data_IF_526533568316
#
_entry.id   IF_526533568316
#
_cell.length_a   1.000
_cell.length_b   1.000
_cell.length_c   1.000
_cell.angle_alpha   90.00
_cell.angle_beta   90.00
_cell.angle_gamma   90.00
#
_symmetry.space_group_name_H-M   'P 1'
#
loop_
_entity.id
_entity.type
_entity.pdbx_description
1 polymer ?
#
# COMPACT_ATOMS: atom_id res chain seq x y z
N UNK A 1 0.71 2.65 17.07
CA UNK A 1 2.42 2.49 17.14
C UNK A 1 2.94 2.30 15.37
N UNK A 2 3.62 3.33 15.03
CA UNK A 2 3.90 3.75 14.06
C UNK A 2 5.54 3.44 13.92
N UNK A 3 5.94 2.55 13.06
CA UNK A 3 7.71 2.34 12.24
C UNK A 3 8.05 2.90 11.12
N UNK A 4 9.12 3.24 10.76
CA UNK A 4 9.45 3.76 9.58
C UNK A 4 10.97 3.32 9.09
N UNK A 5 11.24 2.74 7.97
CA UNK A 5 12.33 2.49 7.33
C UNK A 5 12.64 3.17 6.29
N UNK A 6 13.88 3.81 6.04
CA UNK A 6 14.47 4.08 4.61
C UNK A 6 15.23 3.23 3.87
N UNK A 7 15.36 2.70 2.68
CA UNK A 7 15.77 1.80 1.76
C UNK A 7 15.67 -0.18 2.91
N UNK A 8 14.68 -0.09 2.30
CA UNK A 8 13.94 -1.34 3.26
C UNK A 8 14.15 -2.78 2.75
N UNK A 9 14.32 -2.78 1.09
CA UNK A 9 14.83 -3.97 0.78
C UNK A 9 16.15 -3.53 0.55
N UNK A 10 16.67 -4.92 -0.05
CA UNK A 10 18.34 -4.66 -0.47
C UNK A 10 17.56 -4.34 -2.29
N UNK A 11 19.14 -3.41 -2.89
CA UNK A 11 18.64 -2.91 -3.87
C UNK A 11 18.35 -3.80 -5.30
N UNK A 12 18.60 -5.44 -5.42
CA UNK A 12 18.30 -6.39 -6.11
C UNK A 12 16.57 -6.15 -6.29
N UNK A 13 16.07 -6.49 -5.13
CA UNK A 13 14.61 -6.94 -4.75
C UNK A 13 14.01 -5.64 -4.74
N UNK A 14 14.39 -4.70 -4.38
CA UNK A 14 13.76 -3.15 -5.11
C UNK A 14 13.30 -3.00 -6.38
N UNK A 15 14.92 -3.21 -6.76
CA UNK A 15 14.50 -3.39 -8.46
C UNK A 15 13.67 -3.93 -9.10
N UNK A 16 13.37 -5.46 -8.86
CA UNK A 16 12.69 -6.32 -9.01
C UNK A 16 11.43 -5.69 -9.33
N UNK A 17 10.48 -5.42 -8.07
CA UNK A 17 9.64 -4.55 -7.08
C UNK A 17 8.85 -3.51 -7.98
N UNK A 18 9.98 -2.50 -8.05
CA UNK A 18 9.87 -1.91 -8.73
C UNK A 18 9.50 -1.87 -10.33
N UNK A 19 10.24 -2.72 -11.21
CA UNK A 19 10.01 -2.89 -12.61
C UNK A 19 8.58 -3.69 -12.73
N UNK A 20 8.44 -4.45 -11.81
CA UNK A 20 6.99 -5.22 -11.39
C UNK A 20 6.08 -4.36 -11.21
N UNK A 21 5.91 -3.34 -10.49
CA UNK A 21 5.05 -2.37 -10.42
C UNK A 21 4.55 -1.71 -11.57
N UNK A 22 5.86 -0.84 -12.27
CA UNK A 22 5.80 -0.01 -13.72
C UNK A 22 5.13 -1.21 -14.56
N UNK A 23 5.47 -2.27 -14.79
CA UNK A 23 5.06 -3.19 -15.59
C UNK A 23 3.50 -3.29 -15.67
N UNK A 24 2.78 -3.22 -14.39
CA UNK A 24 1.60 -3.83 -13.99
C UNK A 24 1.10 -2.44 -14.24
N UNK A 25 1.26 -1.10 -13.68
CA UNK A 25 0.91 0.06 -14.34
C UNK A 25 0.42 0.21 -16.05
N UNK A 26 1.94 -0.11 -16.79
CA UNK A 26 1.85 0.30 -17.92
C UNK A 26 0.67 -0.95 -18.83
N UNK A 27 0.31 -2.16 -18.18
CA UNK A 27 -0.84 -3.28 -18.99
C UNK A 27 -1.89 -2.55 -18.18
N UNK A 28 -2.11 -1.77 -17.12
CA UNK A 28 -3.82 -1.86 -16.66
C UNK A 28 -4.05 -0.15 -17.19
N UNK A 29 -3.14 1.16 -18.14
CA UNK A 29 -3.87 2.34 -18.19
C UNK A 29 -4.13 2.24 -19.73
N UNK A 30 -4.57 1.46 -20.37
CA UNK A 30 -6.02 1.21 -21.41
C UNK A 30 -6.83 0.82 -20.61
N UNK A 31 -6.89 0.18 -19.75
CA UNK A 31 -8.60 -0.20 -19.01
C UNK A 31 -8.86 0.80 -17.84
N UNK A 32 -8.22 1.73 -17.73
CA UNK A 32 -8.33 2.89 -16.81
C UNK A 32 -9.88 3.58 -16.98
N UNK A 33 -9.64 3.49 -18.37
CA UNK A 33 -10.90 4.72 -18.47
C UNK A 33 -12.30 3.81 -19.19
N UNK A 34 -12.71 2.35 -18.49
CA UNK A 34 -13.76 1.80 -19.20
C UNK A 34 -14.12 0.71 -18.32
N UNK A 35 -13.72 0.36 -16.97
CA UNK A 35 -14.14 -0.27 -16.45
C UNK A 35 -14.96 -0.07 -15.32
N UNK A 36 -16.24 -0.52 -15.22
CA UNK A 36 -17.15 -0.89 -13.67
C UNK A 36 -16.99 -2.20 -13.12
N UNK A 37 -16.37 -1.83 -12.00
CA UNK A 37 -15.92 -3.45 -11.18
C UNK A 37 -17.00 -4.03 -10.10
N UNK A 38 -17.65 -4.48 -10.81
CA UNK A 38 -17.79 -6.16 -9.93
C UNK A 38 -16.76 -6.71 -9.39
N UNK A 39 -16.89 -6.81 -7.86
CA UNK A 39 -15.82 -7.93 -6.91
C UNK A 39 -15.97 -9.02 -7.16
N UNK A 40 -15.32 -9.91 -7.97
CA UNK A 40 -15.24 -11.35 -8.45
C UNK A 40 -14.16 -11.91 -7.50
N UNK A 41 -15.23 -12.43 -6.14
CA UNK A 41 -13.92 -13.51 -5.61
C UNK A 41 -12.88 -14.26 -5.95
N UNK A 42 -13.12 -14.72 -6.51
CA UNK A 42 -12.60 -15.69 -7.48
C UNK A 42 -11.17 -15.48 -8.16
N UNK A 43 -11.24 -13.89 -8.97
CA UNK A 43 -9.98 -13.33 -9.45
C UNK A 43 -9.18 -12.35 -8.37
N UNK A 44 -7.74 -12.24 -8.80
CA UNK A 44 -7.85 -10.92 -8.01
C UNK A 44 -7.72 -10.01 -8.87
N UNK A 45 -8.65 -9.34 -8.20
CA UNK A 45 -9.65 -7.64 -8.70
C UNK A 45 -8.70 -6.76 -9.28
N UNK A 46 -8.14 -6.37 -10.17
CA UNK A 46 -8.05 -4.89 -10.97
C UNK A 46 -9.33 -4.10 -10.42
N UNK A 47 -9.09 -3.55 -9.28
CA UNK A 47 -10.28 -2.85 -8.81
C UNK A 47 -9.61 -1.42 -9.54
N UNK A 48 -10.88 -0.70 -10.14
CA UNK A 48 -10.45 0.86 -10.28
C UNK A 48 -11.81 1.12 -9.37
N UNK A 49 -11.27 2.54 -8.60
CA UNK A 49 -12.07 3.66 -7.78
C UNK A 49 -12.65 4.36 -8.49
N UNK A 50 -14.26 4.33 -9.16
CA UNK A 50 -14.70 5.50 -10.08
C UNK A 50 -14.51 6.74 -8.96
N UNK A 51 -13.88 7.82 -9.99
CA UNK A 51 -13.64 9.23 -9.52
C UNK A 51 -15.23 9.84 -8.64
N UNK A 52 -16.55 9.01 -8.75
CA UNK A 52 -17.49 9.60 -8.04
C UNK A 52 -17.50 8.85 -6.60
N UNK A 53 -17.16 7.74 -6.39
CA UNK A 53 -17.38 7.10 -5.01
C UNK A 53 -16.10 8.05 -4.41
N UNK A 54 -14.90 8.25 -4.91
CA UNK A 54 -13.71 8.79 -4.40
C UNK A 54 -13.28 10.33 -4.02
N UNK A 55 -14.73 10.71 -3.42
CA UNK A 55 -14.80 11.83 -3.24
C UNK A 55 -13.84 12.05 -1.37
N UNK A 56 -12.86 10.90 -1.39
CA UNK A 56 -11.96 10.88 -0.28
C UNK A 56 -10.58 10.05 -0.68
N UNK A 57 -10.72 9.83 -2.04
CA UNK A 57 -9.91 9.03 -2.53
C UNK A 57 -9.28 8.95 -3.95
N UNK A 58 -8.94 9.72 -4.73
CA UNK A 58 -8.67 9.70 -6.04
C UNK A 58 -7.59 9.03 -6.46
N UNK A 59 -7.52 7.74 -5.85
CA UNK A 59 -7.03 6.51 -6.50
C UNK A 59 -6.98 5.87 -8.15
N UNK A 60 -6.21 6.06 -8.57
CA UNK A 60 -6.59 5.83 -10.16
C UNK A 60 -6.62 4.23 -10.29
N UNK A 61 -5.59 3.38 -9.34
CA UNK A 61 -5.23 2.29 -10.41
C UNK A 61 -5.23 1.00 -8.49
N UNK A 62 -5.94 0.19 -8.68
CA UNK A 62 -5.54 -0.77 -7.34
C UNK A 62 -6.09 -2.13 -7.53
N UNK A 63 -4.91 -3.23 -7.92
CA UNK A 63 -4.42 -4.64 -7.73
C UNK A 63 -5.11 -4.88 -6.21
N UNK A 64 -5.52 -5.94 -5.78
CA UNK A 64 -6.23 -6.09 -4.65
C UNK A 64 -5.96 -7.54 -4.76
N UNK A 65 -5.39 -8.37 -3.77
CA UNK A 65 -5.58 -10.08 -3.42
C UNK A 65 -6.20 -10.06 -2.13
N UNK A 66 -7.55 -10.76 -1.55
CA UNK A 66 -8.31 -10.82 -0.25
C UNK A 66 -8.68 -12.32 -0.57
N UNK A 67 -8.14 -12.81 -1.26
CA UNK A 67 -8.28 -14.91 -1.04
C UNK A 67 -8.27 -15.67 0.36
N UNK A 68 -8.92 -16.52 0.35
CA UNK A 68 -8.36 -17.95 1.56
C UNK A 68 -6.90 -17.17 2.17
N UNK A 69 -6.18 -17.82 0.67
CA UNK A 69 -4.73 -17.58 0.59
C UNK A 69 -3.85 -16.82 0.14
N UNK A 70 -3.59 -15.42 0.60
CA UNK A 70 -3.78 -13.88 0.41
C UNK A 70 -2.11 -14.12 -0.25
N UNK A 71 -0.87 -14.94 0.50
CA UNK A 71 -0.07 -15.03 0.18
C UNK A 71 0.67 -15.81 -1.03
N UNK A 72 -0.34 -16.55 -1.20
CA UNK A 72 -0.33 -17.56 -2.58
C UNK A 72 -0.60 -17.23 -3.46
N UNK A 73 -2.03 -16.14 -3.25
CA UNK A 73 -2.37 -15.77 -4.62
C UNK A 73 -1.68 -14.73 -5.35
N UNK A 74 -1.00 -13.79 -4.23
CA UNK A 74 -0.20 -12.47 -4.51
C UNK A 74 1.06 -13.35 -5.14
N UNK A 75 1.68 -14.25 -4.70
CA UNK A 75 2.91 -15.10 -5.36
C UNK A 75 2.51 -15.26 -6.87
N UNK A 76 1.21 -16.29 -6.97
CA UNK A 76 0.80 -16.42 -8.38
C UNK A 76 0.76 -15.27 -9.19
N UNK A 77 0.05 -14.03 -8.77
CA UNK A 77 0.11 -12.83 -9.87
C UNK A 77 1.04 -12.59 -9.68
N UNK A 78 1.82 -11.84 -9.16
CA UNK A 78 3.70 -11.19 -9.33
C UNK A 78 4.37 -11.71 -9.28
N UNK A 79 4.29 -13.46 -9.19
CA UNK A 79 5.65 -14.36 -9.19
C UNK A 79 6.39 -14.26 -7.87
N UNK A 80 7.28 -15.27 -7.99
CA UNK A 80 8.11 -15.90 -6.77
C UNK A 80 8.69 -14.91 -6.02
N UNK A 81 9.06 -13.47 -6.89
CA UNK A 81 9.97 -12.54 -5.80
C UNK A 81 9.37 -11.66 -4.87
N UNK A 82 7.81 -11.55 -4.95
CA UNK A 82 6.98 -10.67 -4.03
C UNK A 82 7.15 -11.71 -2.79
N UNK A 83 7.15 -13.18 -2.86
CA UNK A 83 6.86 -14.12 -1.64
C UNK A 83 8.29 -13.33 -0.56
N UNK A 84 9.61 -13.14 -1.13
CA UNK A 84 10.59 -12.54 -0.53
C UNK A 84 10.44 -11.43 0.28
N UNK A 85 9.51 -10.33 -0.78
CA UNK A 85 9.01 -9.00 -0.15
C UNK A 85 8.19 -8.84 0.98
N UNK A 86 7.14 -10.10 1.11
CA UNK A 86 6.07 -10.35 2.19
C UNK A 86 6.84 -11.43 3.28
N UNK A 87 7.75 -12.16 2.84
CA UNK A 87 8.35 -12.55 4.30
C UNK A 87 9.50 -11.62 4.57
N UNK A 88 9.97 -10.72 3.89
CA UNK A 88 11.14 -9.39 4.81
C UNK A 88 10.08 -8.94 5.41
N UNK A 89 8.89 -8.71 4.88
CA UNK A 89 7.69 -7.60 6.11
C UNK A 89 7.04 -8.24 7.38
N UNK A 90 6.82 -9.49 7.09
CA UNK A 90 6.14 -10.86 7.54
C UNK A 90 7.53 -10.33 8.76
N UNK A 91 8.88 -10.68 8.56
CA UNK A 91 10.06 -10.69 9.73
C UNK A 91 9.79 -10.01 10.35
N UNK A 92 10.10 -8.76 9.51
CA UNK A 92 9.79 -7.24 10.69
C UNK A 92 9.39 -7.28 11.54
N UNK A 93 7.60 -7.35 11.32
CA UNK A 93 6.70 -7.66 12.29
C UNK A 93 7.37 -8.48 13.36
N UNK A 94 7.81 -9.96 12.89
CA UNK A 94 8.41 -10.87 14.03
C UNK A 94 9.30 -10.36 14.77
N UNK A 95 10.48 -9.01 14.35
CA UNK A 95 11.56 -9.30 15.14
C UNK A 95 10.89 -7.79 15.60
N UNK A 96 9.94 -6.83 15.72
CA UNK A 96 9.07 -6.16 16.93
C UNK A 96 8.43 -6.67 17.75
N UNK A 97 8.46 -8.06 18.03
CA UNK A 97 7.51 -9.37 18.94
C UNK A 97 6.30 -9.37 18.39
N UNK A 98 5.85 -9.18 17.53
CA UNK A 98 4.54 -9.92 17.26
C UNK A 98 4.97 -11.32 16.46
N UNK A 99 4.11 -12.44 17.19
CA UNK A 99 4.23 -13.61 16.70
C UNK A 99 3.31 -14.22 15.67
N UNK A 100 2.11 -13.92 15.74
CA UNK A 100 0.87 -14.97 15.02
C UNK A 100 0.72 -13.82 13.55
N UNK A 101 1.51 -13.24 13.19
CA UNK A 101 0.91 -12.22 12.44
C UNK A 101 0.52 -12.56 10.98
N UNK A 102 -0.69 -12.68 10.47
CA UNK A 102 -0.87 -12.65 9.30
C UNK A 102 -1.25 -11.72 8.19
N UNK A 103 -1.27 -12.31 6.94
CA UNK A 103 -1.44 -10.97 6.10
C UNK A 103 -3.04 -11.50 5.61
N UNK A 104 -3.62 -10.12 5.39
CA UNK A 104 -4.60 -10.55 5.32
C UNK A 104 -5.19 -9.86 3.98
N UNK A 105 -4.70 -8.80 3.27
CA UNK A 105 -4.63 -8.55 1.73
C UNK A 105 -3.25 -7.82 1.49
N UNK A 106 -3.06 -7.85 0.06
CA UNK A 106 -2.15 -6.99 -0.77
C UNK A 106 -2.59 -5.92 -1.69
N UNK A 107 -2.15 -4.76 -2.27
CA UNK A 107 -2.59 -4.59 -2.98
C UNK A 107 -1.49 -3.22 -3.37
N UNK A 108 -1.68 -3.14 -4.72
CA UNK A 108 -0.95 -2.27 -5.44
C UNK A 108 -1.37 -0.51 -6.09
N UNK A 109 -1.09 0.25 -5.73
CA UNK A 109 -1.34 1.75 -5.89
C UNK A 109 -0.57 2.58 -6.35
N UNK A 110 -1.29 3.31 -7.30
CA UNK A 110 -0.25 4.57 -7.90
C UNK A 110 -1.27 5.83 -7.75
N UNK A 111 -0.60 7.22 -7.63
CA UNK A 111 -1.12 8.23 -7.85
C UNK A 111 0.00 9.19 -8.85
N UNK A 112 -1.23 10.17 -9.32
CA UNK A 112 -0.68 11.09 -10.01
C UNK A 112 -1.00 12.66 -9.45
N UNK A 113 -1.01 13.35 -10.12
CA UNK A 113 -1.24 14.88 -9.80
C UNK A 113 -3.04 15.23 -9.39
N UNK A 114 -3.83 14.25 -9.70
CA UNK A 114 -5.17 14.38 -9.18
C UNK A 114 -5.65 13.71 -7.80
N UNK A 115 -4.36 13.03 -7.72
CA UNK A 115 -4.88 11.93 -6.15
C UNK A 115 -4.62 12.81 -4.87
N UNK A 116 -5.21 12.60 -4.40
CA UNK A 116 -5.15 12.81 -2.52
C UNK A 116 -6.04 11.86 -1.97
N UNK A 117 -6.01 11.42 -0.61
CA UNK A 117 -6.78 11.15 0.06
C UNK A 117 -6.63 11.70 1.76
N UNK A 118 -7.85 12.19 2.23
CA UNK A 118 -8.64 12.58 2.94
C UNK A 118 -8.12 12.15 4.29
N UNK A 119 -8.04 12.61 5.39
CA UNK A 119 -8.01 11.80 6.68
C UNK A 119 -9.10 10.83 7.26
N UNK A 120 -8.54 9.87 7.42
CA UNK A 120 -9.90 9.24 7.94
C UNK A 120 -8.88 7.88 8.83
N UNK A 121 -9.43 6.95 9.18
CA UNK A 121 -8.81 5.58 9.79
C UNK A 121 -9.57 4.57 9.32
N UNK A 122 -8.75 3.54 9.09
CA UNK A 122 -9.42 1.71 8.37
C UNK A 122 -10.23 1.22 9.31
N UNK A 123 -11.22 0.52 9.07
CA UNK A 123 -11.82 -0.24 9.98
C UNK A 123 -11.07 -1.46 10.18
N UNK A 124 -11.97 -2.69 11.20
CA UNK A 124 -11.01 -3.36 12.11
C UNK A 124 -10.63 -5.20 10.34
N UNK A 125 -10.09 -5.53 10.71
CA UNK A 125 -10.00 -6.77 10.02
C UNK A 125 -10.26 -8.16 10.26
N UNK A 126 -11.00 -9.22 9.47
CA UNK A 126 -11.77 -10.22 10.51
C UNK A 126 -12.05 -10.28 11.90
N UNK A 127 -11.96 -11.09 12.77
CA UNK A 127 -12.29 -11.36 14.12
C UNK A 127 -11.00 -10.47 14.83
N UNK A 128 -9.69 -10.11 14.68
CA UNK A 128 -8.99 -9.17 15.27
C UNK A 128 -9.56 -7.47 16.00
N UNK A 129 -8.61 -7.79 16.97
CA UNK A 129 -9.07 -6.84 18.08
C UNK A 129 -8.49 -5.27 17.21
N UNK A 130 -9.08 -4.21 17.82
CA UNK A 130 -8.59 -2.64 17.09
C UNK A 130 -7.17 -2.68 17.43
N UNK A 131 -6.28 -3.31 18.13
CA UNK A 131 -5.04 -3.00 18.66
C UNK A 131 -4.15 -4.30 17.50
N UNK A 132 -4.35 -4.65 17.25
CA UNK A 132 -4.38 -6.11 16.55
C UNK A 132 -4.29 -6.26 14.69
N UNK A 133 -4.46 -5.10 14.26
CA UNK A 133 -5.10 -4.41 12.90
C UNK A 133 -3.38 -3.44 12.48
N UNK A 134 -3.07 -3.82 11.56
CA UNK A 134 -1.99 -3.32 10.85
C UNK A 134 -2.12 -3.00 9.07
N UNK A 135 -1.13 -2.11 8.85
CA UNK A 135 -0.95 -1.79 7.54
C UNK A 135 0.35 -1.58 7.28
N UNK A 136 1.31 -1.68 6.38
CA UNK A 136 2.38 -2.12 5.68
C UNK A 136 2.44 -0.99 4.45
N UNK A 137 3.19 -0.15 4.07
CA UNK A 137 3.73 0.32 2.79
C UNK A 137 5.04 0.18 2.05
N UNK A 138 5.48 0.06 1.32
CA UNK A 138 6.63 0.19 0.36
C UNK A 138 6.74 0.91 -0.91
N UNK A 139 7.24 2.07 -1.10
CA UNK A 139 7.14 3.08 -1.93
C UNK A 139 7.80 2.20 -3.09
N UNK A 140 7.21 1.69 -4.50
CA UNK A 140 7.76 1.68 -5.61
C UNK A 140 8.37 2.24 -6.70
N UNK A 141 8.29 3.44 -7.08
CA UNK A 141 8.71 4.16 -7.86
C UNK A 141 10.16 4.35 -7.62
N UNK A 142 10.74 4.30 -8.88
CA UNK A 142 12.12 5.04 -8.83
C UNK A 142 13.37 6.16 -8.46
N UNK A 143 12.48 7.47 -8.54
CA UNK A 143 12.38 8.34 -7.83
C UNK A 143 11.46 9.16 -7.35
N UNK A 144 11.70 9.79 -6.29
CA UNK A 144 10.37 10.89 -5.81
C UNK A 144 11.49 12.16 -5.60
N UNK A 145 10.88 13.39 -5.47
CA UNK A 145 11.22 15.20 -4.95
C UNK A 145 10.35 15.02 -3.79
N UNK A 146 10.59 15.46 -2.76
CA UNK A 146 9.69 15.79 -1.75
C UNK A 146 8.88 17.11 -2.21
N UNK A 147 9.77 18.27 -3.00
CA UNK A 147 8.80 19.22 -3.08
C UNK A 147 7.62 18.37 -4.04
N UNK A 148 7.59 17.56 -4.83
CA UNK A 148 6.46 17.17 -5.72
C UNK A 148 4.67 16.43 -4.52
N UNK A 149 5.11 16.82 -3.17
CA UNK A 149 4.25 16.33 -1.98
C UNK A 149 4.17 14.97 -2.26
N UNK A 150 2.74 14.52 -2.18
CA UNK A 150 1.94 12.96 -2.16
C UNK A 150 2.46 12.12 -0.66
N UNK A 151 3.38 13.53 -0.04
CA UNK A 151 3.60 12.55 1.76
C UNK A 151 2.60 11.68 2.29
N UNK A 152 2.72 10.88 2.81
CA UNK A 152 1.81 10.10 3.73
C UNK A 152 1.97 10.56 5.16
N UNK A 153 0.96 11.16 5.65
CA UNK A 153 0.70 11.46 7.22
C UNK A 153 -0.19 10.67 8.37
N UNK A 154 0.36 9.80 9.43
CA UNK A 154 -0.30 9.18 10.26
C UNK A 154 0.02 9.97 11.36
N UNK A 155 -1.31 9.64 12.07
CA UNK A 155 -1.72 10.59 13.27
C UNK A 155 -1.45 9.88 14.39
N UNK A 156 -0.99 10.29 16.08
CA UNK A 156 -1.25 9.65 16.83
C UNK A 156 -2.73 9.64 17.26
N UNK A 157 -2.60 8.81 18.12
CA UNK A 157 -4.70 8.22 18.54
C UNK A 157 -4.73 9.55 19.28
N UNK A 158 -4.36 10.23 19.76
CA UNK A 158 -4.68 10.78 20.80
C UNK A 158 -4.81 12.66 20.03
N UNK A 159 -3.89 12.42 18.72
CA UNK A 159 -3.82 13.71 18.24
C UNK A 159 -2.51 14.67 18.47
N UNK A 160 -1.88 14.10 19.10
CA UNK A 160 -0.71 15.20 19.77
C UNK A 160 0.51 14.61 18.71
N UNK A 161 0.60 13.99 18.28
CA UNK A 161 1.70 13.87 17.17
C UNK A 161 1.62 13.72 15.77
N UNK A 162 2.56 14.03 14.91
CA UNK A 162 2.07 13.19 13.09
C UNK A 162 3.02 12.81 12.79
N UNK A 163 3.52 11.88 12.02
CA UNK A 163 4.76 11.23 11.37
C UNK A 163 3.89 11.50 10.15
N UNK A 164 5.29 12.06 9.69
CA UNK A 164 5.61 12.08 8.13
C UNK A 164 6.45 11.14 7.77
N UNK A 165 6.00 10.35 6.41
CA UNK A 165 6.57 9.76 5.44
C UNK A 165 6.64 9.94 4.23
N UNK A 166 7.61 10.91 3.66
CA UNK A 166 8.09 11.02 2.18
C UNK A 166 7.93 9.74 1.18
N UNK A 167 7.34 10.01 0.26
CA UNK A 167 7.72 8.94 -0.44
C UNK A 167 9.02 8.25 -1.35
N UNK A 168 9.64 8.50 -0.69
CA UNK A 168 11.23 7.82 -1.21
C UNK A 168 11.08 6.46 -1.63
N UNK A 169 11.57 6.26 -2.77
CA UNK A 169 11.98 5.35 -3.45
C UNK A 169 12.42 4.10 -2.51
N UNK A 170 11.59 2.77 -2.31
CA UNK A 170 12.33 2.14 -1.20
C UNK A 170 12.21 2.30 0.25
N UNK A 171 11.45 3.43 0.67
CA UNK A 171 10.88 3.68 1.78
C UNK A 171 9.59 2.82 2.65
N UNK A 172 9.66 2.42 3.59
CA UNK A 172 8.67 1.56 4.18
C UNK A 172 7.90 2.15 5.30
N UNK A 173 6.55 1.88 5.55
CA UNK A 173 5.85 2.86 6.61
C UNK A 173 4.96 1.52 7.64
N UNK A 174 4.59 1.11 8.66
CA UNK A 174 4.21 0.41 9.47
C UNK A 174 3.24 1.39 10.46
N UNK A 175 1.97 1.30 10.55
CA UNK A 175 1.11 1.76 11.53
C UNK A 175 -0.50 0.99 11.83
N UNK A 176 -0.92 1.31 12.79
CA UNK A 176 -2.10 0.74 13.07
C UNK A 176 -3.60 1.13 12.46
N UNK A 177 -4.12 0.26 11.81
CA UNK A 177 -4.54 0.88 11.13
C UNK A 177 -6.26 1.94 11.12
N UNK A 178 -6.05 2.08 12.81
CA UNK A 178 -7.48 2.55 13.27
C UNK A 178 -6.27 4.28 13.81
N UNK A 179 -4.99 4.25 13.23
CA UNK A 179 -4.62 5.60 13.43
C UNK A 179 -4.91 6.21 12.04
N UNK A 180 -5.61 7.94 12.63
CA UNK A 180 -5.96 8.98 11.37
C UNK A 180 -4.52 9.03 10.17
N UNK A 181 -4.89 8.79 9.15
CA UNK A 181 -3.93 8.92 8.27
C UNK A 181 -4.50 9.88 6.59
N UNK A 182 -3.37 10.56 5.90
CA UNK A 182 -3.98 11.04 4.65
C UNK A 182 -2.55 11.00 3.63
N UNK A 183 -2.75 11.57 2.94
CA UNK A 183 -2.00 12.20 1.84
C UNK A 183 -2.17 13.25 1.31
N UNK A 184 -0.98 14.03 1.57
CA UNK A 184 -1.06 15.46 1.00
C UNK A 184 -0.95 15.42 -0.57
N UNK A 185 -1.68 16.36 -1.23
CA UNK A 185 -1.75 16.59 -2.53
C UNK A 185 -0.59 16.25 -3.22
N UNK A 186 -0.37 15.87 -4.79
CA UNK A 186 0.65 15.53 -5.81
C UNK A 186 0.70 16.61 -6.13
N UNK A 187 1.66 17.50 -6.17
CA UNK A 187 1.59 18.92 -7.63
C UNK A 187 1.51 17.98 -8.72
N UNK A 188 1.39 19.26 -10.05
CA UNK A 188 2.04 18.66 -11.26
C UNK A 188 3.33 18.63 -11.51
N UNK A 189 3.25 17.68 -12.62
CA UNK A 189 4.78 17.25 -13.45
C UNK A 189 5.42 16.52 -12.53
N UNK A 190 4.97 16.00 -11.63
CA UNK A 190 5.35 14.98 -11.02
C UNK A 190 5.34 13.05 -11.73
N UNK A 191 6.58 12.08 -11.50
CA UNK A 191 6.56 10.92 -11.58
C UNK A 191 5.02 10.35 -10.84
N UNK A 192 4.53 8.81 -11.50
CA UNK A 192 3.65 8.58 -10.59
C UNK A 192 4.12 8.16 -9.15
N UNK A 193 3.28 8.15 -7.65
CA UNK A 193 3.93 7.74 -7.03
C UNK A 193 3.12 6.22 -7.05
N UNK A 194 4.12 5.37 -6.60
CA UNK A 194 3.33 3.95 -6.67
C UNK A 194 3.97 2.95 -5.18
N UNK A 195 3.05 2.22 -4.80
CA UNK A 195 3.40 1.83 -3.69
C UNK A 195 2.52 0.41 -3.77
N UNK A 196 3.16 -0.80 -3.07
CA UNK A 196 2.53 -1.89 -2.35
C UNK A 196 1.94 -1.71 -0.96
N UNK A 197 1.23 -1.81 -1.01
CA UNK A 197 0.30 -2.18 0.35
C UNK A 197 0.00 -3.39 1.13
N UNK A 198 0.09 -3.12 2.28
CA UNK A 198 -0.39 -5.00 2.78
C UNK A 198 -1.25 -4.71 4.00
N UNK A 199 -2.15 -5.41 4.27
CA UNK A 199 -3.10 -5.31 5.56
C UNK A 199 -2.28 -6.79 6.51
N UNK A 200 -1.97 -6.56 7.63
CA UNK A 200 -1.89 -7.67 8.40
C UNK A 200 -2.68 -7.35 9.84
N UNK A 201 -2.83 -8.72 10.80
CA UNK A 201 -3.60 -8.82 11.98
C UNK A 201 -2.54 -10.10 12.57
N UNK A 202 -2.99 -10.26 14.12
CA UNK A 202 -2.54 -10.73 14.79
C UNK A 202 -3.29 -11.65 15.17
N UNK A 203 -3.37 -13.30 14.93
CA UNK A 203 -4.55 -13.48 16.05
C UNK A 203 -4.27 -13.97 17.16
#
# INVERSE_FOLDING_TARGET
>A
MIFREEKFLDDNLFDILSKKTTQLYKMSKPELSTMDISLDKTNPTIGIYNKDQAVQEAMRFRFWCNGDDVMKETVEFFGPDIEKVLLQVKNYWIDKGWKNIKLSNVWFQYGDTETQMHRHSDGTIHDATFENCFTSMIFTHSEWDNDWGGQFKVESMDGTETTIQNPNPNSFIIWNRHHPHWMTPIVEECPLRMFIGMSWYEK
#
